data_IF_749253746307
#
_entry.id   IF_749253746307
#
_cell.length_a   1.000
_cell.length_b   1.000
_cell.length_c   1.000
_cell.angle_alpha   90.00
_cell.angle_beta   90.00
_cell.angle_gamma   90.00
#
_symmetry.space_group_name_H-M   'P 1'
#
loop_
_entity.id
_entity.type
_entity.pdbx_description
1 polymer ?
#
# COMPACT_ATOMS: atom_id res chain seq x y z
N UNK A 1 -56.07 66.30 63.84
CA UNK A 1 -54.46 66.16 64.42
C UNK A 1 -53.81 65.19 63.63
N UNK A 2 -52.97 65.91 62.56
CA UNK A 2 -51.12 65.09 61.98
C UNK A 2 -51.56 64.03 61.31
N UNK A 3 -50.79 64.70 59.73
CA UNK A 3 -49.86 63.76 58.96
C UNK A 3 -50.04 62.90 58.36
N UNK A 4 -49.94 62.58 57.45
CA UNK A 4 -48.88 62.42 55.79
C UNK A 4 -49.16 60.30 55.99
N UNK A 5 -49.41 60.10 54.64
CA UNK A 5 -49.15 59.29 53.36
C UNK A 5 -48.45 58.14 53.64
N UNK A 6 -48.54 57.22 52.98
CA UNK A 6 -47.53 56.35 52.57
C UNK A 6 -48.22 55.15 51.71
N UNK A 7 -47.92 55.31 50.40
CA UNK A 7 -48.45 54.37 49.25
C UNK A 7 -47.54 53.38 49.06
N UNK A 8 -48.68 51.94 48.77
CA UNK A 8 -48.11 51.06 47.65
C UNK A 8 -49.28 50.63 46.61
N UNK A 9 -48.66 50.21 45.69
CA UNK A 9 -49.25 50.17 44.44
C UNK A 9 -49.55 48.27 44.26
N UNK A 10 -50.35 47.49 43.72
CA UNK A 10 -50.65 46.46 43.23
C UNK A 10 -49.90 46.03 42.04
N UNK A 11 -48.98 44.68 42.25
CA UNK A 11 -48.70 44.65 41.06
C UNK A 11 -49.05 43.68 39.75
N UNK A 12 -48.94 44.25 38.88
CA UNK A 12 -49.07 43.92 37.78
C UNK A 12 -48.36 42.53 37.04
N UNK A 13 -48.74 41.34 36.64
CA UNK A 13 -47.80 40.43 36.34
C UNK A 13 -47.74 40.70 34.81
N UNK A 14 -46.50 41.18 34.96
CA UNK A 14 -45.27 41.20 33.52
C UNK A 14 -45.53 39.75 33.17
N UNK A 15 -46.82 39.07 31.80
CA UNK A 15 -46.29 38.16 30.53
C UNK A 15 -44.98 38.90 29.77
N UNK A 16 -43.51 37.80 29.78
CA UNK A 16 -42.63 37.81 29.09
C UNK A 16 -43.30 36.69 28.15
N UNK A 17 -43.14 37.17 26.86
CA UNK A 17 -43.48 35.83 25.83
C UNK A 17 -41.95 35.78 25.94
N UNK A 18 -42.17 34.24 25.70
CA UNK A 18 -40.76 33.56 25.51
C UNK A 18 -40.67 33.53 23.91
N UNK A 19 -40.09 34.68 23.08
CA UNK A 19 -39.35 34.23 21.54
C UNK A 19 -38.36 32.77 21.70
N UNK A 20 -38.96 31.66 21.53
CA UNK A 20 -37.71 30.47 21.05
C UNK A 20 -37.06 30.73 20.08
N UNK A 21 -36.11 31.55 20.29
CA UNK A 21 -35.46 31.52 19.00
C UNK A 21 -34.74 30.73 18.84
N UNK A 22 -35.59 29.50 18.06
CA UNK A 22 -34.64 27.84 17.53
C UNK A 22 -33.38 28.15 16.59
N UNK A 23 -32.55 28.64 17.24
CA UNK A 23 -31.08 28.25 16.46
C UNK A 23 -31.30 26.71 16.40
N UNK A 24 -31.15 26.73 14.60
CA UNK A 24 -30.75 25.42 13.73
C UNK A 24 -29.24 25.61 13.51
N UNK A 25 -28.55 25.21 14.86
CA UNK A 25 -27.00 24.75 14.38
C UNK A 25 -27.30 23.64 13.18
N UNK A 26 -27.18 24.59 11.99
CA UNK A 26 -27.13 23.55 10.73
C UNK A 26 -25.63 23.18 11.20
N UNK A 27 -25.46 21.98 11.58
CA UNK A 27 -23.80 21.85 11.25
C UNK A 27 -23.68 21.61 9.79
N UNK A 28 -23.46 22.25 9.40
CA UNK A 28 -22.39 22.23 7.98
C UNK A 28 -21.45 21.11 8.30
N UNK A 29 -22.19 19.95 8.20
CA UNK A 29 -20.88 18.58 7.91
C UNK A 29 -20.67 19.21 6.14
N UNK A 30 -19.90 19.59 5.81
CA UNK A 30 -19.15 19.78 4.33
C UNK A 30 -18.77 17.91 4.16
N UNK A 31 -20.07 17.22 3.58
CA UNK A 31 -19.99 16.34 3.40
C UNK A 31 -19.58 16.29 1.94
N UNK A 32 -18.29 16.33 1.24
CA UNK A 32 -17.33 16.59 0.53
C UNK A 32 -19.05 15.96 -0.53
N UNK A 33 -19.51 16.42 -1.41
CA UNK A 33 -19.59 15.55 -2.67
C UNK A 33 -19.27 13.90 -2.90
N UNK A 34 -19.25 13.19 -2.43
CA UNK A 34 -18.54 11.91 -2.95
C UNK A 34 -18.67 12.10 -4.60
N UNK A 35 -17.48 12.83 -5.06
CA UNK A 35 -17.17 12.69 -6.75
C UNK A 35 -16.86 11.27 -7.07
N UNK A 36 -18.16 10.74 -8.00
CA UNK A 36 -18.17 9.31 -8.38
C UNK A 36 -16.99 9.58 -9.25
N UNK A 37 -16.27 7.83 -8.98
CA UNK A 37 -15.08 7.68 -10.12
C UNK A 37 -15.34 7.30 -11.47
N UNK A 38 -14.85 8.11 -12.33
CA UNK A 38 -15.12 7.55 -13.84
C UNK A 38 -14.27 7.04 -14.72
N UNK A 39 -14.58 6.41 -15.12
CA UNK A 39 -13.98 5.01 -15.87
C UNK A 39 -14.26 5.17 -17.20
N UNK A 40 -13.76 5.13 -18.26
CA UNK A 40 -14.30 5.02 -20.18
C UNK A 40 -15.87 5.51 -19.89
N UNK A 41 -16.04 6.87 -19.20
CA UNK A 41 -17.55 7.35 -19.44
C UNK A 41 -18.48 6.83 -18.76
N UNK A 42 -18.12 5.75 -17.32
CA UNK A 42 -19.10 5.48 -17.09
C UNK A 42 -18.74 5.50 -15.34
N UNK A 43 -20.13 5.94 -14.50
CA UNK A 43 -19.58 6.45 -13.41
C UNK A 43 -19.78 5.24 -11.89
N UNK A 44 -18.71 5.66 -11.33
CA UNK A 44 -18.51 4.06 -10.35
C UNK A 44 -18.87 5.09 -8.91
N UNK A 45 -19.21 3.85 -8.01
CA UNK A 45 -19.40 4.02 -6.24
C UNK A 45 -17.94 3.38 -5.23
N UNK A 46 -17.81 4.07 -4.34
CA UNK A 46 -16.92 2.84 -3.41
C UNK A 46 -17.56 1.99 -3.32
N UNK A 47 -16.68 0.72 -3.44
CA UNK A 47 -16.66 -0.64 -3.72
C UNK A 47 -17.72 -1.27 -4.77
N UNK A 48 -18.00 -0.22 -6.23
CA UNK A 48 -18.02 -1.08 -7.12
C UNK A 48 -16.55 -1.60 -8.01
N UNK A 49 -17.01 -2.30 -8.92
CA UNK A 49 -16.21 -3.15 -9.89
C UNK A 49 -16.03 -2.73 -11.03
N UNK A 50 -14.70 -1.60 -11.65
CA UNK A 50 -14.36 -1.83 -12.76
C UNK A 50 -13.64 -2.58 -13.50
N UNK A 51 -14.10 -3.49 -14.61
CA UNK A 51 -13.71 -4.61 -15.17
C UNK A 51 -13.09 -3.85 -16.77
N UNK A 52 -11.98 -4.53 -16.41
CA UNK A 52 -11.13 -4.32 -17.83
C UNK A 52 -11.13 -5.23 -19.05
N UNK A 53 -10.03 -4.94 -19.61
CA UNK A 53 -10.65 -6.29 -20.93
C UNK A 53 -10.86 -7.73 -20.54
N UNK A 54 -12.08 -7.76 -21.51
CA UNK A 54 -12.41 -9.29 -21.05
C UNK A 54 -12.86 -9.63 -19.27
N UNK A 55 -12.87 -8.89 -18.82
CA UNK A 55 -13.13 -8.85 -16.99
C UNK A 55 -11.57 -9.47 -16.50
N UNK A 56 -10.56 -9.86 -17.70
CA UNK A 56 -9.19 -10.57 -16.78
C UNK A 56 -8.44 -9.20 -15.92
N UNK A 57 -9.02 -8.09 -16.28
CA UNK A 57 -8.38 -7.30 -14.27
C UNK A 57 -9.48 -6.74 -14.00
N UNK A 58 -9.37 -6.21 -13.07
CA UNK A 58 -10.60 -5.29 -12.40
C UNK A 58 -9.73 -4.71 -11.27
N UNK A 59 -10.97 -3.23 -11.02
CA UNK A 59 -10.74 -2.05 -10.02
C UNK A 59 -11.27 -2.42 -9.31
N UNK A 60 -11.44 -2.04 -8.00
CA UNK A 60 -12.18 -1.99 -6.94
C UNK A 60 -12.42 -0.85 -6.23
N UNK A 61 -13.26 -0.19 -6.43
CA UNK A 61 -13.27 1.48 -6.52
C UNK A 61 -12.98 1.48 -5.10
N UNK A 62 -12.53 2.45 -4.28
CA UNK A 62 -11.80 3.18 -3.24
C UNK A 62 -12.46 4.59 -3.10
N UNK A 63 -12.76 4.59 -2.02
CA UNK A 63 -13.23 6.23 -1.12
C UNK A 63 -12.42 7.15 -1.71
N UNK A 64 -13.16 7.98 -2.28
CA UNK A 64 -11.92 9.29 -2.83
C UNK A 64 -11.06 9.48 -1.84
N UNK A 65 -11.06 10.37 -0.72
CA UNK A 65 -10.32 10.55 0.07
C UNK A 65 -9.21 9.29 1.07
N UNK A 66 -9.54 7.88 0.52
CA UNK A 66 -8.65 7.04 1.08
C UNK A 66 -7.41 7.15 0.46
N UNK A 67 -6.03 7.22 1.18
CA UNK A 67 -5.26 7.30 0.55
C UNK A 67 -3.91 5.85 0.90
N UNK A 68 -4.81 4.74 0.38
CA UNK A 68 -4.27 3.20 0.21
C UNK A 68 -5.22 2.68 -1.13
N UNK A 69 -3.90 2.78 -2.35
CA UNK A 69 -4.43 1.29 -3.26
C UNK A 69 -3.34 0.65 -3.21
N UNK A 70 -4.01 -0.78 -3.20
CA UNK A 70 -3.45 -2.09 -3.42
C UNK A 70 -3.15 -2.85 -4.68
N UNK A 71 -2.18 -3.14 -4.86
CA UNK A 71 -1.93 -3.80 -6.31
C UNK A 71 -1.57 -5.34 -6.11
N UNK A 72 -2.34 -6.35 -7.23
CA UNK A 72 -2.27 -7.41 -6.75
C UNK A 72 -2.10 -8.38 -8.67
N UNK A 73 -0.66 -8.07 -9.03
CA UNK A 73 -0.17 -8.47 -10.05
C UNK A 73 -0.68 -9.49 -10.37
N UNK A 74 -0.09 -10.58 -9.78
CA UNK A 74 0.31 -11.85 -9.75
C UNK A 74 -0.17 -13.50 -9.44
N UNK A 75 -1.23 -13.33 -8.77
CA UNK A 75 -2.58 -13.79 -7.42
C UNK A 75 -3.51 -14.50 -8.50
N UNK A 76 -3.52 -14.15 -10.21
CA UNK A 76 -3.98 -14.87 -10.99
C UNK A 76 -3.90 -15.93 -11.58
N UNK A 77 -5.78 -16.91 -11.43
CA UNK A 77 -5.76 -17.96 -11.99
C UNK A 77 -6.07 -18.70 -13.37
N UNK A 78 -6.65 -17.73 -13.62
CA UNK A 78 -7.27 -17.41 -15.15
C UNK A 78 -7.19 -17.73 -16.30
N UNK A 79 -6.95 -18.51 -17.42
CA UNK A 79 -5.90 -18.89 -18.66
C UNK A 79 -6.48 -17.85 -19.66
N UNK A 80 -7.33 -17.24 -19.78
CA UNK A 80 -7.99 -16.40 -21.12
C UNK A 80 -8.96 -17.29 -21.54
N UNK A 81 -9.82 -16.59 -22.53
CA UNK A 81 -10.71 -16.57 -23.80
C UNK A 81 -10.85 -16.22 -24.86
N UNK A 82 -10.13 -16.67 -25.96
CA UNK A 82 -9.31 -18.01 -26.06
C UNK A 82 -7.99 -17.82 -25.16
N UNK A 83 -7.56 -19.28 -25.08
CA UNK A 83 -6.45 -19.86 -23.31
C UNK A 83 -5.19 -18.33 -24.50
N UNK A 84 -4.83 -17.47 -23.54
CA UNK A 84 -3.93 -16.79 -23.38
C UNK A 84 -2.13 -17.49 -23.59
N UNK A 85 -1.37 -17.68 -24.52
CA UNK A 85 -0.42 -18.84 -24.49
C UNK A 85 0.68 -18.17 -23.23
N UNK A 86 1.26 -19.25 -22.49
CA UNK A 86 2.21 -19.11 -21.56
C UNK A 86 3.44 -18.39 -22.26
N UNK A 87 4.16 -17.16 -21.85
CA UNK A 87 5.06 -16.29 -22.58
C UNK A 87 6.39 -16.37 -21.31
N UNK A 88 6.50 -16.84 -20.32
CA UNK A 88 7.62 -17.00 -19.28
C UNK A 88 7.36 -17.09 -17.46
N UNK A 89 7.72 -16.28 -16.87
CA UNK A 89 7.98 -16.12 -15.19
C UNK A 89 6.80 -17.44 -15.13
N UNK A 90 6.78 -18.11 -14.44
CA UNK A 90 6.30 -18.83 -14.24
C UNK A 90 5.48 -18.89 -12.50
N UNK A 91 5.79 -18.14 -11.76
CA UNK A 91 5.64 -18.33 -10.39
C UNK A 91 4.08 -17.41 -10.10
N UNK A 92 3.56 -18.00 -9.29
CA UNK A 92 2.06 -17.40 -8.53
C UNK A 92 2.78 -16.79 -7.63
N UNK A 93 2.32 -15.85 -6.99
CA UNK A 93 2.03 -15.01 -5.90
C UNK A 93 1.26 -15.53 -5.11
N UNK A 94 0.96 -16.75 -4.61
CA UNK A 94 -0.51 -17.74 -4.37
C UNK A 94 -0.73 -16.44 -2.84
N UNK A 95 -2.09 -16.27 -3.27
CA UNK A 95 -2.73 -15.79 -1.72
C UNK A 95 -2.08 -14.15 -1.62
N UNK A 96 -1.88 -13.44 -2.62
CA UNK A 96 -1.47 -11.94 -2.32
C UNK A 96 -2.80 -11.49 -2.11
N UNK A 97 -3.70 -11.59 -3.18
CA UNK A 97 -5.39 -11.46 -3.76
C UNK A 97 -6.31 -11.16 -2.15
N UNK A 98 -6.00 -12.44 -1.50
CA UNK A 98 -6.88 -12.76 -0.20
C UNK A 98 -6.46 -11.65 1.18
N UNK A 99 -4.80 -11.89 0.81
CA UNK A 99 -3.99 -10.99 1.69
C UNK A 99 -4.53 -9.31 1.46
N UNK A 100 -4.39 -8.97 0.09
CA UNK A 100 -5.30 -7.71 -0.02
C UNK A 100 -6.19 -7.19 0.37
N UNK A 101 -7.23 -8.43 0.20
CA UNK A 101 -8.65 -8.28 1.25
C UNK A 101 -8.56 -7.97 2.48
N UNK A 102 -7.93 -8.69 3.34
CA UNK A 102 -7.43 -8.76 4.66
C UNK A 102 -7.24 -7.04 5.15
N UNK A 103 -5.85 -6.99 4.48
CA UNK A 103 -5.77 -5.57 4.33
C UNK A 103 -6.74 -4.47 4.46
N UNK A 104 -7.18 -4.78 3.41
CA UNK A 104 -8.33 -3.57 2.43
C UNK A 104 -9.62 -3.32 3.44
N UNK A 105 -10.02 -4.74 4.26
CA UNK A 105 -11.11 -4.75 5.19
C UNK A 105 -11.00 -3.89 6.95
N UNK A 106 -9.56 -4.57 7.01
CA UNK A 106 -9.00 -3.83 8.58
C UNK A 106 -8.46 -2.69 7.94
N UNK A 107 -8.06 -1.74 7.02
CA UNK A 107 -8.12 -0.25 6.68
C UNK A 107 -9.43 0.11 6.49
N UNK A 108 -10.39 -0.44 6.14
CA UNK A 108 -12.16 0.10 6.41
C UNK A 108 -12.50 0.36 7.65
N UNK A 109 -12.23 -1.06 8.36
CA UNK A 109 -12.68 -0.92 10.12
C UNK A 109 -11.62 0.31 10.80
N UNK A 110 -10.66 0.75 10.79
CA UNK A 110 -9.57 1.61 11.27
C UNK A 110 -9.98 2.86 10.49
N UNK A 111 -9.83 3.12 9.46
CA UNK A 111 -9.86 4.48 8.54
C UNK A 111 -11.41 4.98 8.42
N UNK A 112 -12.79 4.12 8.45
CA UNK A 112 -13.36 4.39 7.48
C UNK A 112 -13.44 4.94 6.35
N UNK A 113 -12.08 4.41 5.47
CA UNK A 113 -12.43 4.50 4.34
C UNK A 113 -11.87 3.16 3.42
N UNK A 114 -12.36 3.11 2.31
CA UNK A 114 -12.28 1.57 1.52
C UNK A 114 -10.93 2.22 1.00
N UNK A 115 -9.95 1.12 0.96
CA UNK A 115 -8.85 1.27 0.17
C UNK A 115 -9.33 0.80 -1.47
N UNK A 116 -8.39 1.36 -2.27
CA UNK A 116 -8.15 1.00 -3.93
C UNK A 116 -7.66 -0.51 -3.93
N UNK A 117 -8.49 -1.01 -5.03
CA UNK A 117 -7.74 -2.51 -5.05
C UNK A 117 -7.91 -3.05 -6.70
N UNK A 118 -6.38 -2.66 -7.20
CA UNK A 118 -6.14 -2.88 -8.51
C UNK A 118 -5.88 -4.50 -8.92
N UNK A 119 -6.57 -5.49 -9.67
CA UNK A 119 -6.09 -6.82 -9.82
C UNK A 119 -5.99 -7.74 -11.31
N UNK A 120 -4.96 -8.27 -11.12
CA UNK A 120 -5.22 -8.91 -12.22
C UNK A 120 -5.47 -10.50 -12.33
N UNK A 121 -6.42 -11.17 -12.89
CA UNK A 121 -7.10 -12.84 -12.88
C UNK A 121 -6.26 -13.42 -13.42
N UNK A 122 -5.65 -13.27 -14.91
CA UNK A 122 -4.77 -14.31 -15.37
C UNK A 122 -3.58 -14.50 -14.58
N UNK A 123 -2.89 -15.55 -14.99
CA UNK A 123 -1.91 -16.08 -13.96
C UNK A 123 -1.08 -15.30 -15.02
N UNK A 124 0.33 -15.64 -14.00
CA UNK A 124 1.59 -14.64 -14.58
C UNK A 124 2.07 -15.05 -15.27
N UNK A 125 1.90 -16.38 -15.57
CA UNK A 125 2.81 -17.55 -16.88
C UNK A 125 2.30 -16.94 -18.03
N UNK A 126 1.09 -16.24 -18.30
CA UNK A 126 0.64 -15.83 -19.37
C UNK A 126 0.72 -14.21 -19.50
N UNK A 127 -0.03 -13.60 -18.26
CA UNK A 127 0.18 -11.83 -18.50
C UNK A 127 0.97 -11.66 -16.98
N UNK A 128 2.11 -10.91 -17.16
CA UNK A 128 2.63 -10.52 -15.99
C UNK A 128 2.58 -8.50 -16.10
N UNK A 129 2.01 -8.34 -15.35
CA UNK A 129 1.61 -6.46 -15.38
C UNK A 129 3.01 -5.78 -14.72
N UNK A 130 4.05 -6.44 -14.28
CA UNK A 130 5.64 -5.98 -13.80
C UNK A 130 6.54 -6.30 -14.87
N UNK A 131 6.32 -6.84 -15.97
CA UNK A 131 7.11 -6.89 -17.12
C UNK A 131 7.21 -4.98 -17.68
N UNK A 132 8.41 -4.93 -17.81
CA UNK A 132 8.73 -3.61 -18.13
C UNK A 132 8.50 -3.17 -19.92
N UNK A 133 8.08 -1.90 -19.73
CA UNK A 133 7.49 -1.47 -21.39
C UNK A 133 8.08 -2.11 -22.44
N UNK A 134 9.86 -1.76 -22.62
CA UNK A 134 10.79 -2.81 -23.60
C UNK A 134 10.59 -3.67 -24.36
N UNK A 135 9.78 -4.74 -22.82
CA UNK A 135 9.91 -5.61 -23.12
C UNK A 135 8.61 -6.26 -23.49
N UNK A 136 7.35 -5.41 -23.62
CA UNK A 136 6.00 -6.12 -23.67
C UNK A 136 6.04 -6.43 -25.06
N UNK A 137 6.34 -6.04 -26.12
CA UNK A 137 6.28 -6.56 -27.51
C UNK A 137 7.01 -7.80 -27.72
N UNK A 138 8.56 -8.31 -27.26
CA UNK A 138 9.07 -9.19 -27.45
C UNK A 138 8.12 -10.20 -26.18
N UNK A 139 7.47 -10.08 -25.30
CA UNK A 139 6.69 -10.90 -24.20
C UNK A 139 5.15 -11.45 -24.69
N UNK A 140 4.53 -10.68 -25.34
CA UNK A 140 3.68 -10.77 -25.78
C UNK A 140 2.93 -10.67 -27.42
N UNK A 141 2.99 -12.28 -28.24
CA UNK A 141 2.87 -11.94 -29.38
C UNK A 141 1.12 -12.29 -29.91
N UNK A 142 0.65 -12.28 -28.43
CA UNK A 142 -0.51 -12.68 -28.23
C UNK A 142 -1.35 -11.51 -28.23
N UNK A 143 -2.64 -10.67 -28.67
CA UNK A 143 -3.22 -9.48 -28.69
C UNK A 143 -3.94 -9.39 -27.48
N UNK A 144 -4.56 -10.86 -27.10
CA UNK A 144 -5.46 -10.92 -25.48
C UNK A 144 -4.29 -10.43 -24.72
N UNK A 145 -3.33 -11.20 -24.51
CA UNK A 145 -2.21 -10.85 -23.55
C UNK A 145 -1.63 -9.01 -23.17
N UNK A 146 -1.49 -8.99 -24.81
CA UNK A 146 -0.95 -7.11 -24.20
C UNK A 146 -2.16 -6.79 -23.67
N UNK A 147 -3.36 -6.57 -24.35
CA UNK A 147 -4.91 -6.00 -24.67
C UNK A 147 -4.52 -6.21 -22.68
N UNK A 148 -4.63 -7.32 -21.79
CA UNK A 148 -4.58 -7.49 -20.44
C UNK A 148 -3.60 -6.82 -19.96
N UNK A 149 -2.53 -6.82 -20.12
CA UNK A 149 -1.35 -5.86 -19.46
C UNK A 149 -1.45 -4.68 -19.75
N UNK A 150 -2.24 -3.56 -20.81
CA UNK A 150 -2.53 -2.41 -21.36
C UNK A 150 -3.89 -2.34 -20.29
N UNK A 151 -4.38 -3.15 -19.94
CA UNK A 151 -5.87 -2.57 -19.14
C UNK A 151 -5.48 -2.90 -17.46
N UNK A 152 -4.56 -3.43 -17.71
CA UNK A 152 -4.31 -3.54 -16.25
C UNK A 152 -3.53 -2.17 -15.27
N UNK A 153 -2.64 -1.66 -16.36
CA UNK A 153 -1.99 -0.39 -16.39
C UNK A 153 -3.03 0.79 -16.56
N UNK A 154 -3.84 0.62 -17.38
CA UNK A 154 -4.76 1.69 -17.76
C UNK A 154 -5.78 1.88 -16.12
N UNK A 155 -6.05 0.85 -15.44
CA UNK A 155 -7.23 0.86 -14.45
C UNK A 155 -5.94 1.55 -13.11
N UNK A 156 -4.39 1.04 -13.16
CA UNK A 156 -4.15 1.49 -12.29
C UNK A 156 -3.76 3.01 -12.33
N UNK A 157 -3.03 2.97 -12.77
CA UNK A 157 -3.51 4.74 -13.77
C UNK A 157 -4.39 5.52 -12.76
N UNK A 158 -5.53 5.14 -13.62
CA UNK A 158 -6.69 5.90 -13.59
C UNK A 158 -7.12 6.03 -11.74
N UNK A 159 -7.12 4.32 -11.25
CA UNK A 159 -7.52 5.05 -9.64
C UNK A 159 -6.66 5.62 -8.76
N UNK A 160 -5.00 5.60 -9.29
CA UNK A 160 -3.55 6.26 -8.71
C UNK A 160 -4.22 7.97 -9.06
N UNK A 161 -4.49 8.28 -10.59
CA UNK A 161 -4.98 9.83 -10.67
C UNK A 161 -5.66 10.42 -10.12
N UNK A 162 -6.68 9.04 -10.09
CA UNK A 162 -7.88 10.15 -9.00
C UNK A 162 -7.54 9.79 -7.52
N UNK A 163 -6.79 9.40 -6.91
CA UNK A 163 -5.90 9.73 -5.12
C UNK A 163 -4.94 10.96 -5.31
N UNK A 164 -4.85 10.73 -6.75
CA UNK A 164 -3.43 11.95 -6.65
C UNK A 164 -4.29 13.45 -6.71
N UNK A 165 -5.44 13.36 -7.24
CA UNK A 165 -6.48 14.31 -7.76
C UNK A 165 -7.28 15.03 -5.88
N UNK A 166 -7.96 13.74 -5.61
CA UNK A 166 -8.45 13.77 -4.21
C UNK A 166 -6.94 14.08 -3.29
N UNK A 167 -5.99 14.02 -3.41
CA UNK A 167 -5.13 14.37 -2.52
C UNK A 167 -4.24 15.61 -3.29
N UNK A 168 -4.76 16.54 -3.92
CA UNK A 168 -3.62 17.81 -4.72
C UNK A 168 -3.31 18.87 -3.52
N UNK A 169 -4.42 19.19 -2.77
CA UNK A 169 -4.04 19.72 -2.00
C UNK A 169 -4.31 18.97 -0.07
N UNK A 170 -4.18 17.80 -0.45
CA UNK A 170 -4.08 16.92 0.43
C UNK A 170 -3.03 16.44 1.45
N UNK A 171 -3.25 14.85 1.75
CA UNK A 171 -2.04 14.28 2.57
C UNK A 171 -0.94 13.66 1.99
N UNK A 172 -1.51 12.98 0.53
CA UNK A 172 -0.75 12.04 0.02
C UNK A 172 -1.60 10.66 -0.19
N UNK A 173 -0.95 9.93 -0.43
CA UNK A 173 -1.46 8.64 0.04
C UNK A 173 0.09 7.64 -0.58
N UNK A 174 -0.65 5.87 -0.34
CA UNK A 174 0.70 5.25 -0.62
C UNK A 174 -0.16 3.75 -1.94
N UNK A 175 0.48 3.81 -2.66
CA UNK A 175 0.26 2.52 -3.30
C UNK A 175 1.48 1.45 -2.84
N UNK A 176 0.67 0.09 -2.31
CA UNK A 176 1.56 -0.84 -1.95
C UNK A 176 1.01 -2.04 -2.97
N UNK A 177 2.04 -1.95 -3.83
CA UNK A 177 2.32 -3.16 -5.01
C UNK A 177 2.53 -4.74 -4.24
N UNK A 178 1.57 -5.77 -3.66
CA UNK A 178 1.52 -6.68 -3.03
C UNK A 178 2.02 -8.24 -4.19
N UNK A 179 3.19 -8.84 -4.18
CA UNK A 179 4.15 -10.01 -3.93
C UNK A 179 4.03 -11.21 -2.81
N UNK A 180 4.53 -11.92 -3.88
CA UNK A 180 5.02 -13.17 -3.05
C UNK A 180 6.67 -13.82 -3.12
N UNK A 181 7.80 -13.95 -2.03
CA UNK A 181 8.08 -14.57 -2.07
C UNK A 181 8.12 -16.50 -1.58
N UNK A 182 9.24 -16.77 -2.28
CA UNK A 182 9.60 -18.02 -1.92
C UNK A 182 11.13 -18.65 -1.59
N UNK A 183 12.09 -17.25 -1.46
CA UNK A 183 13.48 -17.47 -1.10
C UNK A 183 13.63 -18.42 -0.06
N UNK A 184 14.97 -18.93 -0.18
CA UNK A 184 15.10 -20.27 0.95
C UNK A 184 16.53 -20.37 1.41
N UNK A 185 16.75 -20.31 3.07
CA UNK A 185 18.21 -20.70 2.99
C UNK A 185 18.68 -22.21 2.78
N UNK A 186 19.86 -22.26 2.86
CA UNK A 186 20.54 -23.76 2.39
C UNK A 186 20.05 -24.88 3.86
N UNK A 187 20.17 -24.53 4.56
CA UNK A 187 19.29 -25.03 5.90
C UNK A 187 18.22 -24.47 6.83
N UNK A 188 17.60 -25.43 7.54
CA UNK A 188 16.25 -24.86 8.28
C UNK A 188 16.13 -23.82 9.11
N UNK A 189 15.97 -22.92 9.49
CA UNK A 189 15.92 -22.00 10.32
C UNK A 189 14.56 -21.78 11.28
N UNK A 190 14.96 -21.51 12.54
CA UNK A 190 14.05 -21.45 13.48
C UNK A 190 13.25 -20.33 13.39
N UNK A 191 11.67 -20.14 13.20
CA UNK A 191 10.87 -19.02 13.40
C UNK A 191 10.01 -18.91 14.34
N UNK A 192 9.03 -18.24 15.01
CA UNK A 192 8.02 -18.42 15.58
C UNK A 192 6.92 -17.83 14.89
N UNK A 193 5.43 -18.74 15.00
CA UNK A 193 5.09 -18.17 13.85
C UNK A 193 3.79 -16.99 14.02
N UNK A 194 2.75 -16.64 14.04
CA UNK A 194 2.07 -15.75 14.08
C UNK A 194 1.07 -16.14 15.08
N UNK A 195 1.41 -17.15 15.70
CA UNK A 195 0.42 -17.87 16.77
C UNK A 195 1.44 -17.91 18.03
N UNK A 196 2.33 -17.52 17.81
CA UNK A 196 3.71 -17.49 18.96
C UNK A 196 4.15 -19.11 18.99
N UNK A 197 3.76 -20.07 17.88
CA UNK A 197 4.32 -21.40 18.21
C UNK A 197 5.78 -21.43 17.38
N UNK A 198 6.70 -21.61 17.57
CA UNK A 198 8.47 -22.29 17.07
C UNK A 198 7.60 -23.28 15.83
N UNK A 199 8.03 -23.00 14.56
CA UNK A 199 8.71 -23.66 13.70
C UNK A 199 9.97 -23.89 13.21
N UNK A 200 10.13 -24.41 12.17
CA UNK A 200 11.33 -24.77 11.31
C UNK A 200 11.31 -25.03 9.47
N UNK A 201 11.61 -23.93 9.06
CA UNK A 201 11.77 -23.61 7.26
C UNK A 201 13.05 -23.24 6.32
N UNK A 202 13.21 -24.22 5.47
CA UNK A 202 14.15 -23.36 5.06
C UNK A 202 13.77 -22.51 4.02
N UNK A 203 12.06 -21.60 3.87
CA UNK A 203 12.05 -20.75 3.34
C UNK A 203 11.77 -19.36 4.64
N UNK A 204 12.57 -18.36 3.56
CA UNK A 204 12.69 -17.38 4.37
C UNK A 204 11.42 -16.47 4.93
N UNK A 205 11.17 -16.11 6.24
CA UNK A 205 9.61 -15.85 6.97
C UNK A 205 10.10 -14.07 6.84
N UNK A 206 10.81 -13.68 5.57
CA UNK A 206 11.35 -11.85 5.65
C UNK A 206 9.81 -11.64 4.94
N UNK A 207 9.29 -9.94 4.92
CA UNK A 207 8.89 -9.18 3.54
C UNK A 207 9.76 -8.54 3.44
N UNK A 208 9.57 -8.61 1.70
CA UNK A 208 11.02 -7.78 1.37
C UNK A 208 10.66 -6.36 0.61
N UNK A 209 10.95 -5.44 1.44
CA UNK A 209 10.20 -4.15 0.90
C UNK A 209 11.21 -3.33 -0.40
N UNK A 210 10.35 -3.10 -1.45
CA UNK A 210 11.06 -2.42 -2.45
C UNK A 210 11.06 -1.47 -2.88
N UNK A 211 12.05 -0.37 -2.66
CA UNK A 211 11.90 1.17 -2.94
C UNK A 211 12.38 1.64 -3.96
N UNK A 212 12.44 0.58 -5.63
CA UNK A 212 12.55 1.11 -6.57
C UNK A 212 14.88 1.50 -6.55
N UNK A 213 15.15 1.10 -5.61
CA UNK A 213 16.95 1.05 -5.30
C UNK A 213 17.54 -0.23 -5.50
N UNK A 214 18.40 -0.25 -5.89
CA UNK A 214 19.20 -1.74 -6.33
C UNK A 214 19.55 -2.45 -5.06
N UNK A 215 19.50 -3.80 -5.33
CA UNK A 215 20.23 -4.58 -3.85
C UNK A 215 21.25 -4.03 -3.71
N UNK A 216 22.56 -3.59 -4.56
CA UNK A 216 23.36 -2.80 -4.02
C UNK A 216 23.53 -1.55 -3.30
N UNK A 217 22.27 -0.64 -3.70
CA UNK A 217 22.17 0.49 -3.02
C UNK A 217 21.78 0.13 -1.47
N UNK A 218 20.55 -0.69 -1.14
CA UNK A 218 20.08 -1.17 0.01
C UNK A 218 21.20 -2.24 0.59
N UNK A 219 22.05 -2.35 0.12
CA UNK A 219 22.96 -3.10 0.82
C UNK A 219 24.52 -2.10 1.77
N UNK A 220 24.21 -0.41 1.17
CA UNK A 220 24.90 0.57 1.77
C UNK A 220 24.85 1.04 2.95
N UNK A 221 25.89 1.65 3.37
CA UNK A 221 25.51 2.19 4.92
C UNK A 221 25.01 3.69 4.48
N UNK A 222 24.60 4.36 5.65
CA UNK A 222 23.43 5.55 5.43
C UNK A 222 24.25 6.87 4.78
N UNK A 223 24.87 7.07 4.98
CA UNK A 223 25.90 8.49 4.60
C UNK A 223 25.70 8.05 3.08
N UNK A 224 25.82 6.60 2.27
CA UNK A 224 25.65 6.47 0.60
C UNK A 224 23.91 6.81 0.15
N UNK A 225 22.93 5.55 1.13
CA UNK A 225 21.20 5.88 1.04
C UNK A 225 20.78 7.34 0.95
N UNK A 226 21.22 8.04 1.88
CA UNK A 226 21.41 9.62 1.98
C UNK A 226 21.19 10.67 0.72
N UNK A 227 22.15 10.18 -0.33
CA UNK A 227 21.94 10.50 -1.51
C UNK A 227 21.03 10.02 -2.30
N UNK A 228 20.34 9.14 -2.54
CA UNK A 228 19.36 8.38 -3.07
C UNK A 228 18.01 8.81 -3.33
N UNK A 229 17.67 9.79 -2.59
CA UNK A 229 16.34 9.66 -2.43
C UNK A 229 15.55 10.09 -3.62
N UNK A 230 15.97 10.49 -4.40
CA UNK A 230 15.20 11.09 -5.70
C UNK A 230 15.35 9.61 -6.45
N UNK A 231 16.14 8.51 -6.23
CA UNK A 231 16.15 7.44 -7.28
C UNK A 231 15.22 6.41 -6.80
N UNK A 232 14.33 6.63 -5.36
CA UNK A 232 13.31 6.23 -4.72
C UNK A 232 11.65 6.47 -5.30
N UNK A 233 11.05 5.05 -4.99
CA UNK A 233 9.60 5.51 -5.47
C UNK A 233 9.34 5.94 -4.50
N UNK A 234 9.79 6.13 -3.26
CA UNK A 234 8.95 7.20 -2.01
C UNK A 234 10.03 8.67 -1.48
N UNK A 235 10.27 8.91 -2.85
CA UNK A 235 11.36 10.58 -2.84
C UNK A 235 10.14 11.89 -2.67
N UNK A 236 9.04 11.55 -2.88
CA UNK A 236 7.90 12.74 -2.44
C UNK A 236 7.86 12.76 -1.10
N UNK A 237 8.37 11.92 0.00
CA UNK A 237 8.13 11.49 1.46
C UNK A 237 9.39 12.06 1.93
N UNK A 238 10.24 11.82 1.25
CA UNK A 238 11.66 12.33 1.27
C UNK A 238 11.58 14.33 1.47
N UNK A 239 11.34 13.86 0.49
CA UNK A 239 11.30 15.85 -0.33
C UNK A 239 9.87 16.54 1.05
N UNK A 240 9.19 15.67 1.31
CA UNK A 240 8.13 16.28 2.59
C UNK A 240 8.83 16.48 3.86
N UNK A 241 9.85 15.88 4.14
CA UNK A 241 10.47 15.57 5.53
C UNK A 241 12.42 15.70 5.06
N UNK A 242 12.82 16.66 4.65
CA UNK A 242 14.16 17.30 4.51
C UNK A 242 15.11 17.20 5.78
N UNK A 243 14.46 17.00 6.47
CA UNK A 243 15.34 16.61 7.84
C UNK A 243 15.62 15.54 8.84
N UNK A 244 15.18 14.79 7.95
CA UNK A 244 14.85 12.92 8.20
C UNK A 244 15.95 12.35 7.12
N UNK A 245 17.15 12.08 7.99
CA UNK A 245 17.75 11.57 6.53
C UNK A 245 16.84 9.60 5.79
N UNK A 246 17.70 10.12 4.67
CA UNK A 246 16.59 9.11 3.98
C UNK A 246 16.87 7.66 4.21
N UNK A 247 17.93 7.17 4.67
CA UNK A 247 17.97 6.00 5.01
C UNK A 247 17.21 5.74 6.48
N UNK A 248 16.58 6.54 7.34
CA UNK A 248 15.73 6.45 8.11
C UNK A 248 13.96 5.83 7.47
N UNK A 249 13.59 6.91 6.65
CA UNK A 249 12.49 6.02 5.21
C UNK A 249 13.04 5.12 5.44
N UNK A 250 14.25 4.46 5.08
CA UNK A 250 14.14 3.30 4.14
C UNK A 250 13.81 1.94 5.42
N UNK A 251 14.81 2.27 6.46
CA UNK A 251 15.49 1.43 7.66
C UNK A 251 15.23 1.61 9.21
N UNK A 252 14.93 2.73 9.33
CA UNK A 252 14.43 3.55 10.70
C UNK A 252 13.43 3.25 11.59
N UNK A 253 13.13 3.08 12.71
CA UNK A 253 11.73 2.59 13.30
C UNK A 253 10.56 3.17 12.97
N UNK A 254 10.51 4.19 11.99
CA UNK A 254 9.39 4.63 11.56
C UNK A 254 9.63 4.41 9.84
N UNK A 255 9.92 3.85 9.43
CA UNK A 255 10.44 3.05 8.14
C UNK A 255 9.10 1.75 8.37
N UNK A 256 8.46 1.71 6.64
CA UNK A 256 7.51 0.53 6.71
C UNK A 256 8.22 -0.47 7.23
N UNK A 257 9.20 -1.21 7.19
CA UNK A 257 9.58 -2.37 7.70
C UNK A 257 9.95 -2.14 8.92
N UNK A 258 9.97 -1.05 9.50
CA UNK A 258 10.27 -0.63 11.29
C UNK A 258 9.11 -0.99 11.96
N UNK A 259 8.05 -0.22 11.58
CA UNK A 259 6.59 -0.38 11.64
C UNK A 259 5.86 -2.01 11.33
N UNK A 260 6.35 -2.43 10.41
CA UNK A 260 6.05 -4.11 10.21
C UNK A 260 6.60 -4.55 11.56
N UNK A 261 7.56 -4.52 11.76
CA UNK A 261 8.64 -5.66 12.62
C UNK A 261 8.49 -5.46 13.73
N UNK A 262 7.36 -3.80 14.29
CA UNK A 262 6.61 -3.51 15.49
C UNK A 262 5.77 -4.29 15.89
N UNK A 263 4.73 -4.84 14.70
CA UNK A 263 3.67 -5.36 14.57
C UNK A 263 4.39 -6.90 14.81
N UNK A 264 5.24 -7.62 14.57
CA UNK A 264 5.69 -8.95 14.90
C UNK A 264 5.80 -9.37 13.26
N UNK A 265 5.70 -8.23 12.21
CA UNK A 265 6.18 -8.92 10.36
C UNK A 265 7.87 -8.68 10.53
N UNK A 266 8.75 -9.91 10.47
CA UNK A 266 9.95 -9.50 9.79
C UNK A 266 10.28 -8.97 8.45
N UNK A 267 10.53 -8.02 8.08
CA UNK A 267 11.11 -6.76 7.14
C UNK A 267 12.46 -6.82 7.02
N UNK A 268 12.56 -7.06 5.98
CA UNK A 268 14.07 -6.37 4.79
C UNK A 268 14.22 -4.91 3.26
N UNK A 269 14.30 -3.80 3.85
CA UNK A 269 15.27 -3.35 5.26
C UNK A 269 14.04 -3.36 6.16
N UNK A 270 14.44 -3.29 7.41
CA UNK A 270 14.01 -3.24 8.80
C UNK A 270 14.49 -2.73 9.72
N UNK A 271 14.32 -2.67 11.36
CA UNK A 271 15.18 -2.59 11.48
C UNK A 271 15.98 -3.05 12.15
N UNK A 272 15.62 -4.85 11.81
CA UNK A 272 16.04 -5.88 12.51
C UNK A 272 16.79 -6.31 11.21
N UNK A 273 16.91 -6.47 10.43
CA UNK A 273 17.71 -6.47 8.88
C UNK A 273 17.57 -5.50 7.85
N UNK A 274 18.80 -4.56 8.46
CA UNK A 274 18.96 -3.31 7.86
C UNK A 274 19.43 -3.47 6.35
N UNK A 275 20.31 -4.25 6.38
CA UNK A 275 21.22 -4.46 4.63
C UNK A 275 21.12 -6.21 4.57
N UNK A 276 21.44 -5.87 3.33
CA UNK A 276 21.33 -7.75 3.08
C UNK A 276 22.94 -8.03 3.16
N UNK A 277 22.86 -9.24 3.75
CA UNK A 277 23.53 -9.78 4.02
C UNK A 277 24.50 -10.64 3.39
N UNK A 278 25.69 -10.98 3.64
CA UNK A 278 26.43 -12.10 2.64
C UNK A 278 26.80 -13.02 3.58
N UNK A 279 26.18 -14.07 3.17
CA UNK A 279 26.55 -15.59 3.57
C UNK A 279 26.32 -16.88 3.33
N UNK A 280 27.73 -17.28 2.93
CA UNK A 280 27.78 -18.98 1.95
C UNK A 280 26.66 -20.07 2.94
N UNK A 281 26.87 -19.87 4.59
CA UNK A 281 25.88 -20.49 5.30
C UNK A 281 24.35 -20.58 5.45
N UNK A 282 23.85 -19.52 5.09
CA UNK A 282 23.07 -19.08 4.77
C UNK A 282 22.27 -19.18 3.52
N UNK A 283 23.00 -18.51 2.36
CA UNK A 283 22.40 -18.47 1.07
C UNK A 283 22.84 -19.33 -0.07
N UNK A 284 24.10 -19.97 0.49
CA UNK A 284 25.25 -20.73 -0.51
C UNK A 284 26.03 -19.79 -1.24
N UNK A 285 26.66 -20.35 -2.16
CA UNK A 285 27.75 -19.63 -3.31
C UNK A 285 27.09 -19.44 -4.69
N UNK A 286 27.88 -18.58 -5.47
CA UNK A 286 27.38 -18.08 -6.65
C UNK A 286 28.04 -19.25 -7.59
N UNK A 287 27.78 -18.60 -9.12
CA UNK A 287 29.10 -19.24 -10.16
C UNK A 287 30.34 -19.50 -10.19
N UNK A 288 30.46 -18.22 -9.35
CA UNK A 288 32.43 -17.64 -8.87
C UNK A 288 32.80 -18.50 -7.75
N UNK A 289 31.98 -19.13 -7.24
CA UNK A 289 32.68 -20.00 -5.54
C UNK A 289 32.44 -18.41 -4.54
N UNK A 290 31.34 -17.32 -4.95
CA UNK A 290 32.24 -16.45 -3.54
C UNK A 290 30.37 -16.55 -2.84
N UNK A 291 30.16 -16.41 -1.56
CA UNK A 291 28.93 -16.01 -0.71
C UNK A 291 27.87 -15.63 -1.22
N UNK A 292 26.74 -15.81 -1.55
CA UNK A 292 25.48 -15.08 -1.92
C UNK A 292 25.25 -14.23 -0.76
N UNK A 293 24.75 -13.24 -1.57
CA UNK A 293 23.86 -12.15 -0.77
C UNK A 293 22.29 -12.77 -0.01
N UNK A 294 21.92 -12.59 1.31
CA UNK A 294 20.00 -12.28 1.40
C UNK A 294 19.47 -11.80 -0.24
N UNK A 295 18.78 -12.85 -0.46
CA UNK A 295 17.76 -12.58 -1.78
C UNK A 295 16.95 -11.35 -1.17
N UNK A 296 16.33 -10.77 -2.12
CA UNK A 296 15.76 -9.37 -2.07
C UNK A 296 14.81 -9.19 -3.56
N UNK A 297 14.04 -8.87 -4.04
CA UNK A 297 13.41 -8.16 -4.99
C UNK A 297 13.30 -6.75 -4.69
N UNK A 298 13.42 -5.91 -5.50
CA UNK A 298 13.66 -4.34 -5.39
C UNK A 298 12.72 -3.58 -5.77
N UNK A 299 11.34 -3.73 -5.72
CA UNK A 299 10.33 -3.28 -6.68
C UNK A 299 10.79 -3.27 -7.78
N UNK A 300 9.70 -3.69 -9.04
CA UNK A 300 9.32 -3.55 -10.02
C UNK A 300 8.83 -2.80 -10.89
N UNK A 301 8.38 -3.29 -11.96
CA UNK A 301 7.86 -1.91 -12.84
C UNK A 301 6.95 -1.22 -12.03
N UNK A 302 5.57 -1.84 -11.71
CA UNK A 302 4.62 -1.47 -10.97
C UNK A 302 4.66 0.02 -10.18
N UNK A 303 5.85 -1.01 -8.87
CA UNK A 303 6.22 0.22 -7.89
C UNK A 303 6.74 1.18 -8.69
N UNK A 304 7.66 1.82 -9.66
CA UNK A 304 8.96 2.24 -9.68
C UNK A 304 7.99 2.79 -10.60
N UNK A 305 7.26 2.77 -11.68
CA UNK A 305 5.97 3.79 -12.68
C UNK A 305 5.46 4.55 -11.17
N UNK A 306 4.74 3.99 -10.90
CA UNK A 306 3.39 4.20 -9.87
C UNK A 306 3.77 5.23 -8.68
N UNK A 307 5.22 4.89 -7.86
CA UNK A 307 5.63 5.86 -6.91
C UNK A 307 6.44 7.15 -7.13
N UNK A 308 7.02 7.62 -6.91
CA UNK A 308 7.63 8.65 -6.81
C UNK A 308 9.05 9.05 -7.39
N UNK A 309 9.72 8.28 -7.95
CA UNK A 309 10.82 8.40 -8.48
C UNK A 309 11.23 9.38 -9.19
N UNK A 310 12.08 10.46 -9.16
CA UNK A 310 12.66 11.48 -9.95
C UNK A 310 13.54 11.08 -10.83
N UNK A 311 14.55 10.44 -10.56
CA UNK A 311 15.70 9.55 -11.06
C UNK A 311 15.63 8.11 -11.67
N UNK A 312 16.36 7.74 -12.36
CA UNK A 312 16.72 6.12 -12.94
C UNK A 312 16.38 5.78 -13.73
N UNK A 313 16.03 4.84 -14.39
CA UNK A 313 15.39 4.12 -15.85
C UNK A 313 14.03 4.71 -15.88
N UNK A 314 13.12 4.25 -15.10
CA UNK A 314 11.97 4.32 -14.85
C UNK A 314 11.86 5.32 -13.65
N UNK A 315 11.23 6.51 -14.26
CA UNK A 315 10.49 7.74 -13.49
C UNK A 315 9.25 7.37 -13.35
N UNK A 316 9.07 7.86 -12.19
CA UNK A 316 7.41 7.78 -11.28
C UNK A 316 6.94 8.69 -11.77
N UNK A 317 5.56 9.42 -10.93
CA UNK A 317 5.09 10.71 -11.07
C UNK A 317 5.45 12.18 -10.02
N UNK A 318 5.19 13.18 -10.56
CA UNK A 318 6.04 13.94 -9.46
C UNK A 318 4.86 14.51 -8.60
N UNK A 319 4.15 14.17 -7.63
CA UNK A 319 2.75 14.25 -6.72
C UNK A 319 3.48 13.22 -5.56
N UNK A 320 2.51 13.55 -4.63
CA UNK A 320 2.75 12.91 -3.55
C UNK A 320 1.86 11.37 -3.29
N UNK A 321 1.97 10.86 -4.16
CA UNK A 321 1.64 9.15 -4.27
C UNK A 321 2.51 8.10 -4.14
N UNK A 322 3.02 8.10 -2.91
CA UNK A 322 4.81 6.95 -3.04
C UNK A 322 3.91 5.59 -2.92
N UNK A 323 4.99 4.74 -3.48
CA UNK A 323 4.61 3.24 -4.07
C UNK A 323 5.79 2.39 -3.29
N UNK A 324 5.36 1.29 -2.99
CA UNK A 324 6.29 0.43 -2.24
C UNK A 324 6.30 -1.65 -2.59
N UNK A 325 6.93 -1.69 -3.19
CA UNK A 325 6.70 -2.84 -3.07
C UNK A 325 6.69 -4.32 -2.20
N UNK A 326 5.82 -4.94 -1.96
CA UNK A 326 5.89 -5.74 -0.33
C UNK A 326 5.68 -7.36 -0.77
N UNK A 327 6.82 -7.98 -1.09
CA UNK A 327 6.89 -9.40 -0.98
C UNK A 327 6.84 -10.31 -0.09
N UNK A 328 5.75 -10.80 0.05
CA UNK A 328 5.72 -11.46 1.65
C UNK A 328 5.78 -12.66 1.12
N UNK A 329 6.24 -13.20 2.44
CA UNK A 329 6.68 -14.72 2.48
C UNK A 329 5.35 -15.67 3.12
N UNK A 330 5.53 -16.81 2.21
CA UNK A 330 4.34 -17.86 2.74
C UNK A 330 4.38 -17.86 3.79
N UNK A 331 4.92 -18.77 4.73
CA UNK A 331 5.27 -19.24 6.00
C UNK A 331 4.53 -18.28 7.50
N UNK A 332 4.50 -16.95 7.59
CA UNK A 332 4.43 -16.21 8.48
C UNK A 332 3.46 -15.56 8.14
N UNK A 333 2.92 -15.17 6.44
CA UNK A 333 2.46 -13.99 6.29
C UNK A 333 1.00 -14.43 5.37
N UNK A 334 1.22 -15.38 4.59
CA UNK A 334 0.41 -15.61 3.42
C UNK A 334 -0.09 -17.06 3.08
N UNK A 335 0.32 -18.41 3.61
CA UNK A 335 0.11 -19.58 3.21
C UNK A 335 -1.52 -20.36 3.49
N UNK A 336 -2.06 -20.30 4.98
CA UNK A 336 -3.24 -19.94 4.87
C UNK A 336 -4.15 -19.09 5.25
N UNK A 337 -5.30 -19.08 5.65
CA UNK A 337 -6.48 -18.61 5.78
C UNK A 337 -5.75 -17.53 7.33
N UNK A 338 -5.99 -18.16 8.37
CA UNK A 338 -5.66 -17.91 10.00
C UNK A 338 -4.11 -17.17 9.79
N UNK A 339 -3.06 -17.04 9.03
CA UNK A 339 -2.14 -16.53 8.98
C UNK A 339 -2.95 -14.98 8.38
N UNK A 340 -2.81 -14.96 7.25
CA UNK A 340 -3.73 -14.00 6.24
C UNK A 340 -4.53 -13.07 7.34
N UNK A 341 -4.85 -13.64 8.31
CA UNK A 341 -6.63 -12.99 9.15
C UNK A 341 -5.20 -11.71 9.90
N UNK A 342 -4.65 -12.44 11.00
CA UNK A 342 -3.51 -11.66 11.68
C UNK A 342 -2.54 -11.12 11.03
N UNK A 343 -1.21 -11.45 10.06
CA UNK A 343 -0.64 -10.73 9.09
C UNK A 343 -1.42 -9.29 8.43
N UNK A 344 -3.04 -9.72 7.92
CA UNK A 344 -3.63 -8.32 7.51
C UNK A 344 -3.63 -7.04 8.70
N UNK A 345 -4.09 -7.96 9.83
CA UNK A 345 -4.46 -6.84 10.46
C UNK A 345 -3.02 -6.27 10.94
N UNK A 346 -2.13 -6.84 10.54
CA UNK A 346 -0.06 -6.33 11.15
C UNK A 346 -0.08 -5.19 10.23
N UNK A 347 -0.22 -5.80 9.04
CA UNK A 347 -0.26 -5.05 8.14
C UNK A 347 -0.78 -3.81 8.09
N UNK A 348 -2.13 -3.36 7.89
CA UNK A 348 -3.15 -2.47 8.41
C UNK A 348 -2.30 -1.67 9.57
N UNK A 349 -1.75 -2.30 11.24
CA UNK A 349 -1.50 -1.16 11.74
C UNK A 349 0.03 -0.39 11.10
N UNK A 350 0.35 -1.60 10.44
CA UNK A 350 2.12 -0.62 9.87
C UNK A 350 1.42 0.50 9.03
N UNK A 351 0.40 -0.20 7.67
CA UNK A 351 0.20 1.35 7.21
C UNK A 351 -0.10 2.42 7.69
N UNK A 352 -1.56 2.32 8.39
CA UNK A 352 -1.70 3.22 9.42
C UNK A 352 -1.05 4.26 10.32
N UNK A 353 0.00 3.32 10.93
CA UNK A 353 0.66 4.15 11.61
C UNK A 353 1.73 4.96 10.36
N UNK A 354 2.48 4.36 9.48
CA UNK A 354 3.49 4.84 8.20
C UNK A 354 2.28 6.06 7.63
N UNK A 355 0.78 5.98 7.19
CA UNK A 355 0.12 7.08 6.51
C UNK A 355 -0.04 8.37 8.09
N UNK A 356 -0.19 7.80 8.81
CA UNK A 356 -0.25 8.68 10.21
C UNK A 356 1.15 9.95 10.34
N UNK A 357 2.42 9.16 10.29
CA UNK A 357 3.74 9.45 10.62
C UNK A 357 4.11 10.34 9.35
N UNK A 358 4.16 10.09 7.96
CA UNK A 358 4.43 10.35 6.57
C UNK A 358 4.02 11.35 6.28
N UNK A 359 2.44 11.31 6.21
CA UNK A 359 1.57 12.10 5.85
C UNK A 359 1.05 12.58 6.32
N UNK A 360 1.08 12.42 8.00
CA UNK A 360 0.39 13.67 8.72
C UNK A 360 -1.64 13.19 9.12
N UNK A 361 -1.73 11.79 8.55
CA UNK A 361 -2.97 11.28 9.01
C UNK A 361 -2.95 11.13 10.17
N UNK A 362 -4.34 10.95 11.23
CA UNK A 362 -5.11 11.11 12.42
C UNK A 362 -5.43 9.90 12.70
N UNK A 363 -5.52 9.05 11.98
CA UNK A 363 -6.32 7.09 12.47
C UNK A 363 -5.72 6.84 13.78
N UNK A 364 -7.04 6.45 14.13
CA UNK A 364 -6.63 5.83 15.63
C UNK A 364 -6.30 4.31 15.43
N UNK A 365 -5.53 3.61 15.60
CA UNK A 365 -4.47 2.57 15.68
C UNK A 365 -5.45 1.74 16.35
N UNK A 366 -5.72 0.67 16.39
CA UNK A 366 -6.87 0.06 17.53
C UNK A 366 -6.34 -1.48 17.81
#
# INVERSE_FOLDING_TARGET
MTFTQSKFKPAIFALAGLAIIAFSFKNAERKSADKLFTYEGKTYKPGDTVFGFKNYTKLVVGDDDAPLLLGVPHDGVNIGSPEIPETGTTGRDINTLPLAFEIAMNFKSTTKKRAWIVINTIGRKRVDPNTFPNEVDKRYTNEDAKSTYLSYHSLLAAARERMAEAQKNGKGGLFLDLHGQAHSYQTAQPYISVKGNELSSKFIDQTELGYGLSGHAISQGDEYLDKLADSSSIAAIAKANPSVPFSQLIRGPHSFGGLLEAEGVIAVPGTRIKTLEVSEELFGIDAKGNAKKRPYFNGGYCTRKYGTAVLGSTKGYQDNISSIQAETPGITVRNNEAIREIAGERFNKAIVNYLNKWYGYTYKVR
#
